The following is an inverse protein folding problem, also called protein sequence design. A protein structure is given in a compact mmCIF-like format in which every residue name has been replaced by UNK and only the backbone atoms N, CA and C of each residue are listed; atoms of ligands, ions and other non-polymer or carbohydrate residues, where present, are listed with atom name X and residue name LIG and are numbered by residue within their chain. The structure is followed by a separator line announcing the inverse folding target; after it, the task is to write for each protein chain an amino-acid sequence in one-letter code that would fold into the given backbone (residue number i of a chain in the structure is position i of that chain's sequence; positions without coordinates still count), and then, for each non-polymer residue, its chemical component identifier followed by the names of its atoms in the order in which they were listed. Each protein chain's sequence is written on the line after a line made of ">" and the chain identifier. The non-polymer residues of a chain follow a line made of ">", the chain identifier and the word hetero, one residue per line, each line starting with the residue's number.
data_IF_831021075258
#
_entry.id   IF_831021075258
#
_cell.length_a   1.000
_cell.length_b   1.000
_cell.length_c   1.000
_cell.angle_alpha   90.00
_cell.angle_beta   90.00
_cell.angle_gamma   90.00
#
_symmetry.space_group_name_H-M   'P 1'
#
loop_
_entity.id
_entity.type
_entity.pdbx_description
1 polymer ?
#
# COMPACT_ATOMS: atom_id res chain seq x y z
N UNK A 1 3.07 11.57 0.51
CA UNK A 1 4.00 11.87 -0.92
C UNK A 1 5.02 10.61 -1.13
N UNK A 2 5.40 10.20 -0.31
CA UNK A 2 6.69 9.31 -0.68
C UNK A 2 6.18 7.88 -1.54
N UNK A 3 4.65 7.51 -1.37
CA UNK A 3 4.17 6.50 -2.53
C UNK A 3 4.60 6.96 -4.14
N UNK A 4 4.06 7.94 -4.29
CA UNK A 4 4.00 8.81 -5.38
C UNK A 4 5.69 8.75 -5.31
N UNK A 5 6.87 9.57 -4.59
CA UNK A 5 8.04 9.55 -5.33
C UNK A 5 8.58 7.49 -5.84
N UNK A 6 8.06 6.98 -4.88
CA UNK A 6 8.97 5.71 -4.85
C UNK A 6 8.21 5.19 -6.60
N UNK A 7 7.17 5.28 -6.43
CA UNK A 7 6.47 4.51 -8.12
C UNK A 7 7.46 5.83 -8.99
N UNK A 8 7.16 6.60 -9.10
CA UNK A 8 7.78 7.00 -10.07
C UNK A 8 9.63 6.83 -10.39
N UNK A 9 10.12 6.33 -8.94
CA UNK A 9 11.07 5.95 -9.31
C UNK A 9 11.62 4.50 -10.04
N UNK A 10 10.43 3.96 -9.15
CA UNK A 10 10.10 2.46 -10.08
C UNK A 10 9.92 2.75 -11.34
N UNK A 11 9.31 3.48 -12.14
CA UNK A 11 8.77 3.33 -13.37
C UNK A 11 10.11 4.05 -14.30
N UNK A 12 10.69 4.92 -13.98
CA UNK A 12 11.91 5.64 -14.57
C UNK A 12 12.76 4.54 -14.58
N UNK A 13 13.18 3.70 -13.61
CA UNK A 13 14.29 2.58 -13.38
C UNK A 13 13.84 1.38 -14.49
N UNK A 14 12.09 1.12 -14.32
CA UNK A 14 12.06 0.02 -15.80
C UNK A 14 11.79 0.29 -16.93
N UNK A 15 12.06 1.55 -17.43
CA UNK A 15 12.54 2.27 -18.64
C UNK A 15 13.66 2.74 -18.89
N UNK A 16 14.72 2.58 -18.19
CA UNK A 16 15.92 2.48 -17.90
C UNK A 16 16.57 1.52 -18.47
N UNK A 17 15.87 0.02 -17.80
CA UNK A 17 16.08 -1.45 -18.02
C UNK A 17 15.83 -1.31 -19.21
N UNK A 18 14.39 -1.50 -19.69
CA UNK A 18 14.37 -1.59 -21.10
C UNK A 18 15.08 -0.84 -22.22
N UNK A 19 15.10 0.31 -21.84
CA UNK A 19 16.26 0.51 -23.27
C UNK A 19 17.55 -0.02 -22.80
N UNK A 20 18.35 -0.11 -22.08
CA UNK A 20 19.79 -1.04 -21.65
C UNK A 20 19.12 -2.78 -22.13
N UNK A 21 18.25 -2.87 -22.00
CA UNK A 21 18.19 -4.55 -22.46
C UNK A 21 17.86 -4.68 -24.13
N UNK A 22 17.38 -3.14 -24.63
CA UNK A 22 17.10 -3.38 -26.19
C UNK A 22 18.54 -3.11 -27.12
N UNK A 23 19.37 -2.26 -26.37
CA UNK A 23 20.81 -2.04 -26.28
C UNK A 23 21.78 -3.02 -26.33
N UNK A 24 21.77 -4.21 -25.19
CA UNK A 24 21.99 -5.29 -25.01
C UNK A 24 21.55 -6.29 -24.13
N UNK A 25 21.37 -6.85 -24.72
CA UNK A 25 20.69 -8.32 -24.57
C UNK A 25 21.10 -9.03 -23.08
N UNK A 26 22.21 -8.74 -22.99
CA UNK A 26 23.03 -9.45 -21.66
C UNK A 26 22.72 -8.64 -20.17
N UNK A 27 21.12 -7.80 -20.86
CA UNK A 27 20.73 -6.40 -19.59
C UNK A 27 19.70 -6.92 -19.01
N UNK A 28 19.29 -8.52 -19.47
CA UNK A 28 18.14 -8.89 -19.23
C UNK A 28 17.55 -9.46 -17.69
N UNK A 29 18.72 -9.35 -16.98
CA UNK A 29 18.45 -9.50 -15.59
C UNK A 29 17.71 -8.39 -15.18
N UNK A 30 18.16 -6.78 -15.47
CA UNK A 30 18.21 -6.05 -14.63
C UNK A 30 16.73 -5.73 -14.62
N UNK A 31 16.35 -5.50 -15.92
CA UNK A 31 14.72 -6.10 -16.74
C UNK A 31 13.58 -6.51 -15.83
N UNK A 32 14.50 -7.80 -15.45
CA UNK A 32 13.46 -9.08 -14.64
C UNK A 32 13.52 -8.50 -13.20
N UNK A 33 14.36 -7.59 -12.91
CA UNK A 33 14.46 -7.20 -11.18
C UNK A 33 13.65 -5.94 -11.28
N UNK A 34 13.90 -4.86 -12.25
CA UNK A 34 13.10 -3.71 -11.90
C UNK A 34 11.02 -4.57 -12.40
N UNK A 35 10.93 -5.25 -13.32
CA UNK A 35 9.99 -6.14 -13.60
C UNK A 35 9.20 -6.18 -12.27
N UNK A 36 9.91 -6.83 -11.54
CA UNK A 36 9.25 -7.56 -10.31
C UNK A 36 9.20 -6.64 -9.09
N UNK A 37 10.02 -5.40 -9.39
CA UNK A 37 9.78 -4.08 -8.37
C UNK A 37 8.75 -3.47 -8.49
N UNK A 38 8.34 -2.87 -9.73
CA UNK A 38 7.30 -2.22 -10.31
C UNK A 38 6.20 -3.19 -9.93
N UNK A 39 6.18 -4.13 -10.11
CA UNK A 39 5.23 -5.12 -9.82
C UNK A 39 4.65 -4.97 -8.53
N UNK A 40 5.31 -5.19 -7.73
CA UNK A 40 5.04 -5.27 -6.80
C UNK A 40 4.90 -3.76 -5.96
N UNK A 41 5.56 -2.74 -6.44
CA UNK A 41 4.70 -1.40 -5.91
C UNK A 41 3.37 -1.29 -6.27
N UNK A 42 2.93 -1.78 -7.46
CA UNK A 42 1.76 -1.71 -7.99
C UNK A 42 0.39 -2.29 -7.33
N UNK A 43 1.07 -3.93 -6.99
CA UNK A 43 0.29 -4.76 -5.92
C UNK A 43 0.21 -3.82 -4.51
N UNK A 44 1.11 -3.52 -4.14
CA UNK A 44 0.99 -2.75 -3.06
C UNK A 44 -0.07 -1.72 -2.76
N UNK A 45 -0.32 -1.01 -4.19
CA UNK A 45 -1.26 0.11 -4.36
C UNK A 45 -2.42 -0.71 -4.43
N UNK A 46 -2.55 -2.04 -5.14
CA UNK A 46 -3.92 -2.24 -4.96
C UNK A 46 -4.25 -3.14 -3.88
N UNK A 47 -3.70 -3.44 -3.36
CA UNK A 47 -4.03 -4.31 -2.08
C UNK A 47 -4.04 -3.38 -0.68
N UNK A 48 -3.53 -2.56 -0.37
CA UNK A 48 -3.51 -0.80 0.61
C UNK A 48 -4.24 0.33 0.00
N UNK A 49 -4.96 -0.30 -1.03
CA UNK A 49 -6.42 1.20 -1.32
C UNK A 49 -7.31 1.06 0.27
N UNK A 50 -7.66 -0.02 0.73
CA UNK A 50 -8.35 -0.45 1.74
C UNK A 50 -8.23 0.22 3.16
N UNK A 51 -7.16 1.42 3.13
CA UNK A 51 -6.84 2.23 4.07
C UNK A 51 -7.54 3.80 3.88
N UNK A 52 -7.63 4.85 2.92
CA UNK A 52 -7.72 5.56 2.65
C UNK A 52 -9.22 5.66 2.07
N UNK A 53 -10.32 4.68 1.79
CA UNK A 53 -11.81 4.93 1.47
C UNK A 53 -12.70 5.04 2.45
N UNK A 54 -13.77 5.31 2.60
CA UNK A 54 -15.13 5.21 3.22
C UNK A 54 -15.00 4.04 4.05
N UNK A 55 -15.19 3.79 5.42
CA UNK A 55 -15.00 2.60 6.01
C UNK A 55 -16.51 1.89 6.04
N UNK A 56 -16.56 0.84 5.37
CA UNK A 56 -17.68 -0.16 5.26
C UNK A 56 -17.59 -1.21 6.50
N UNK A 57 -17.97 -0.75 8.02
CA UNK A 57 -18.38 -1.53 8.88
C UNK A 57 -18.60 -3.74 8.28
N UNK A 58 -18.78 -3.48 7.18
CA UNK A 58 -19.16 -5.06 6.51
C UNK A 58 -18.35 -6.05 6.34
N UNK A 59 -18.13 -7.57 6.95
CA UNK A 59 -17.08 -8.05 7.25
C UNK A 59 -15.72 -7.53 7.83
N UNK A 60 -16.19 -6.23 8.81
CA UNK A 60 -15.09 -5.91 10.21
C UNK A 60 -15.79 -5.90 11.21
N UNK A 61 -14.47 -6.63 11.92
CA UNK A 61 -14.69 -6.90 13.53
C UNK A 61 -13.79 -6.12 14.45
N UNK A 62 -14.71 -5.08 15.02
CA UNK A 62 -13.62 -3.81 16.57
C UNK A 62 -12.85 -5.22 17.34
N UNK A 63 -11.72 -4.35 17.59
CA UNK A 63 -10.73 -5.26 18.70
C UNK A 63 -11.00 -4.53 20.21
N UNK A 64 -10.79 -5.21 20.81
CA UNK A 64 -10.54 -4.17 22.26
C UNK A 64 -9.37 -3.31 22.50
N UNK A 65 -8.65 -3.27 21.38
CA UNK A 65 -7.75 -2.44 21.29
C UNK A 65 -7.62 -0.95 20.45
N UNK A 66 -7.69 -0.07 21.70
CA UNK A 66 -8.08 1.75 21.40
C UNK A 66 -7.04 2.41 21.54
N UNK A 67 -6.57 3.27 21.17
CA UNK A 67 -5.22 4.01 21.48
C UNK A 67 -5.65 5.72 20.78
N UNK A 68 -4.87 6.51 21.69
CA UNK A 68 -4.95 7.74 21.05
C UNK A 68 -3.89 7.61 19.97
N UNK A 69 -4.43 8.14 18.86
CA UNK A 69 -4.05 8.76 17.25
C UNK A 69 -2.55 10.23 17.98
N UNK A 70 -1.72 9.93 17.77
CA UNK A 70 -0.75 10.85 18.10
C UNK A 70 -0.80 12.04 17.51
N UNK A 71 -0.94 12.15 16.29
CA UNK A 71 -1.13 13.25 14.78
C UNK A 71 -2.50 13.81 15.07
N UNK A 72 -3.36 13.20 15.15
CA UNK A 72 -4.96 13.84 15.05
C UNK A 72 -5.06 14.02 16.92
N UNK A 73 -4.51 13.48 17.66
CA UNK A 73 -5.26 13.69 19.23
C UNK A 73 -6.80 12.42 20.05
N UNK A 74 -7.01 12.11 18.67
CA UNK A 74 -8.43 11.34 18.74
C UNK A 74 -8.44 10.20 19.39
N UNK A 75 -9.46 9.67 19.72
CA UNK A 75 -9.47 8.41 19.95
C UNK A 75 -9.60 7.39 19.02
N UNK A 76 -8.52 6.35 18.75
CA UNK A 76 -9.56 5.79 17.96
C UNK A 76 -9.41 3.97 17.81
N UNK A 77 -10.00 2.79 17.24
CA UNK A 77 -10.20 1.40 17.78
C UNK A 77 -9.99 0.73 16.41
N UNK A 78 -9.09 -0.25 16.91
CA UNK A 78 -8.63 -0.82 15.99
C UNK A 78 -9.37 -1.97 15.39
N UNK A 79 -10.18 -1.88 14.20
CA UNK A 79 -10.75 -2.68 13.14
C UNK A 79 -10.04 -4.32 12.67
N UNK A 80 -10.68 -5.14 12.54
CA UNK A 80 -9.88 -6.25 11.87
C UNK A 80 -10.90 -6.91 10.66
N UNK A 81 -9.84 -6.66 9.79
CA UNK A 81 -11.35 -7.74 8.97
C UNK A 81 -10.74 -9.39 8.61
N UNK A 82 -11.09 -10.72 8.97
CA UNK A 82 -10.77 -11.96 9.03
C UNK A 82 -10.59 -12.09 7.70
N UNK A 83 -11.31 -11.82 6.47
CA UNK A 83 -11.13 -12.22 5.45
C UNK A 83 -9.75 -11.80 4.65
N UNK A 84 -9.52 -10.81 4.57
CA UNK A 84 -8.01 -10.19 4.62
C UNK A 84 -7.42 -10.32 5.10
N UNK A 85 -7.25 -10.05 6.34
CA UNK A 85 -6.32 -10.26 7.13
C UNK A 85 -5.83 -8.09 7.62
N UNK A 86 -6.76 -7.39 6.98
CA UNK A 86 -6.46 -6.11 7.11
C UNK A 86 -6.22 -5.82 8.60
N UNK A 87 -5.95 -4.26 9.30
CA UNK A 87 -6.44 -3.70 10.20
C UNK A 87 -6.44 -2.30 10.05
N UNK A 88 -7.39 -1.59 10.17
CA UNK A 88 -8.05 -0.11 10.42
C UNK A 88 -8.22 0.46 11.59
N UNK A 89 -7.78 1.95 11.54
CA UNK A 89 -7.49 2.56 12.85
C UNK A 89 -9.03 3.20 12.07
N UNK A 90 -10.10 2.84 12.99
CA UNK A 90 -11.76 3.88 13.28
C UNK A 90 -11.49 5.19 14.34
N UNK A 91 -12.22 6.29 13.91
CA UNK A 91 -12.58 7.00 14.82
C UNK A 91 -13.65 6.64 15.92
N UNK A 92 -13.07 6.72 17.28
CA UNK A 92 -14.25 6.05 18.25
C UNK A 92 -15.87 6.92 17.99
N UNK A 93 -15.75 8.21 17.46
CA UNK A 93 -16.73 8.69 17.04
C UNK A 93 -17.64 8.72 16.23
N UNK A 94 -17.03 7.47 15.21
CA UNK A 94 -17.86 7.41 13.55
C UNK A 94 -18.40 5.73 13.89
N UNK A 95 -18.34 5.88 15.24
CA UNK A 95 -18.87 4.00 15.51
C UNK A 95 -20.08 3.87 15.86
N UNK A 96 -20.48 5.19 15.40
CA UNK A 96 -22.30 5.38 16.29
C UNK A 96 -23.47 4.92 14.46
#
# INVERSE_FOLDING_TARGET
>A
MLRLVVTVAAVLWFVAAVAMTVLDTAAWPMLAMAGVLLLGTLFERFHYRGADGPFDPAGWHPTTERFRDEETGRLVTIWFNPATGERRYVDAGDEA
#
